data_IF_110750322240
#
_entry.id   IF_110750322240
#
_cell.length_a   1.000
_cell.length_b   1.000
_cell.length_c   1.000
_cell.angle_alpha   90.00
_cell.angle_beta   90.00
_cell.angle_gamma   90.00
#
_symmetry.space_group_name_H-M   'P 1'
#
loop_
_entity.id
_entity.type
_entity.pdbx_description
1 polymer ?
#
# COMPACT_ATOMS: atom_id res chain seq x y z
N UNK A 1 7.50 31.21 -18.02
CA UNK A 1 7.98 30.59 -16.71
C UNK A 1 7.65 28.71 -16.49
N UNK A 2 8.45 28.38 -16.84
CA UNK A 2 8.46 26.80 -16.69
C UNK A 2 8.31 26.11 -15.68
N UNK A 3 8.26 25.94 -14.47
CA UNK A 3 8.48 25.66 -13.28
C UNK A 3 9.27 24.24 -13.30
N UNK A 4 10.76 24.07 -13.13
CA UNK A 4 11.30 22.73 -13.17
C UNK A 4 10.58 21.78 -12.34
N UNK A 5 10.23 20.64 -12.93
CA UNK A 5 10.07 19.43 -12.42
C UNK A 5 11.38 19.23 -11.70
N UNK A 6 11.61 19.49 -10.52
CA UNK A 6 12.84 18.73 -9.42
C UNK A 6 12.74 17.33 -9.99
N UNK A 7 14.00 17.39 -10.14
CA UNK A 7 14.42 15.76 -10.30
C UNK A 7 14.56 15.05 -9.32
N UNK A 8 13.26 14.92 -8.25
CA UNK A 8 13.08 13.75 -7.30
C UNK A 8 13.56 12.41 -7.45
N UNK A 9 14.80 12.00 -6.86
CA UNK A 9 15.30 10.80 -7.13
C UNK A 9 13.97 10.32 -6.79
N UNK A 10 13.54 8.88 -7.75
CA UNK A 10 12.60 7.66 -7.06
C UNK A 10 12.79 7.47 -5.67
N UNK A 11 12.38 7.93 -4.89
CA UNK A 11 12.69 7.21 -3.20
C UNK A 11 11.79 6.11 -3.46
N UNK A 12 13.46 5.36 -4.01
CA UNK A 12 13.36 3.43 -3.67
C UNK A 12 12.58 3.14 -2.13
N UNK A 13 11.49 2.98 -2.12
CA UNK A 13 10.79 2.52 -1.04
C UNK A 13 12.06 1.51 -0.95
N UNK A 14 12.22 1.41 0.57
CA UNK A 14 13.85 1.20 0.90
C UNK A 14 14.28 -0.45 0.52
N UNK A 15 13.75 -0.91 -0.37
CA UNK A 15 13.52 -2.69 -0.67
C UNK A 15 13.18 -3.26 0.12
N UNK A 16 12.50 -2.89 1.22
CA UNK A 16 12.16 -3.61 2.61
C UNK A 16 10.70 -3.73 2.67
N UNK A 17 10.24 -4.81 2.48
CA UNK A 17 8.66 -5.43 2.60
C UNK A 17 7.52 -4.53 3.74
N UNK A 18 8.73 -4.01 4.68
CA UNK A 18 7.65 -3.74 5.75
C UNK A 18 7.86 -2.62 5.78
N UNK A 19 8.41 -1.70 5.41
CA UNK A 19 8.30 -0.59 4.82
C UNK A 19 6.98 0.54 4.15
N UNK A 20 7.00 -0.77 2.68
CA UNK A 20 6.35 -0.58 2.43
C UNK A 20 4.87 -1.18 2.49
N UNK A 21 4.40 -2.21 3.35
CA UNK A 21 3.37 -2.35 4.07
C UNK A 21 2.57 -0.80 5.21
N UNK A 22 3.86 -0.83 5.68
CA UNK A 22 3.17 0.54 6.73
C UNK A 22 2.80 1.84 6.00
N UNK A 23 3.60 1.93 4.75
CA UNK A 23 3.20 3.31 4.02
C UNK A 23 1.77 2.98 3.15
N UNK A 24 1.85 2.11 2.44
CA UNK A 24 0.37 1.50 2.09
C UNK A 24 -0.81 1.59 2.98
N UNK A 25 -0.36 1.32 4.62
CA UNK A 25 -1.58 1.51 5.73
C UNK A 25 -1.87 3.14 5.56
N UNK A 26 -1.00 3.27 6.35
CA UNK A 26 -0.77 4.77 6.64
C UNK A 26 -1.91 5.60 5.19
N UNK A 27 -1.57 5.37 3.55
CA UNK A 27 -1.98 5.96 2.75
C UNK A 27 -3.81 6.08 2.70
N UNK A 28 -3.77 4.40 2.97
CA UNK A 28 -5.35 3.90 3.10
C UNK A 28 -5.94 4.36 4.35
N UNK A 29 -5.45 4.98 5.11
CA UNK A 29 -5.92 5.96 6.27
C UNK A 29 -5.81 7.04 6.40
N UNK A 30 -5.72 7.67 4.52
CA UNK A 30 -5.77 9.04 4.54
C UNK A 30 -4.47 9.53 5.22
N UNK A 31 -3.54 9.02 5.84
CA UNK A 31 -2.43 9.22 6.32
C UNK A 31 -1.09 9.41 5.72
N UNK A 32 -0.22 10.03 5.44
CA UNK A 32 1.03 10.10 4.95
C UNK A 32 1.35 9.67 3.28
N UNK A 33 2.40 10.05 2.95
CA UNK A 33 2.30 9.66 1.13
C UNK A 33 1.98 8.42 0.65
N UNK A 34 1.28 7.87 -0.42
CA UNK A 34 1.31 6.50 -0.83
C UNK A 34 2.70 5.97 -1.81
N UNK A 35 3.59 4.49 -0.83
CA UNK A 35 4.47 4.05 -1.55
C UNK A 35 4.49 4.05 -3.54
N UNK A 36 5.83 3.98 -3.39
CA UNK A 36 6.37 4.39 -4.72
C UNK A 36 5.09 2.61 -5.98
N UNK A 37 5.51 1.85 -4.68
CA UNK A 37 4.70 0.17 -5.19
C UNK A 37 3.22 0.47 -5.58
N UNK A 38 2.62 1.35 -4.52
CA UNK A 38 1.31 1.28 -4.61
C UNK A 38 1.10 2.58 -6.03
N UNK A 39 1.95 3.68 -6.35
CA UNK A 39 1.55 4.61 -7.27
C UNK A 39 1.42 3.76 -8.49
N UNK A 40 2.33 2.99 -8.79
CA UNK A 40 2.82 2.15 -9.97
C UNK A 40 1.55 1.18 -10.06
N UNK A 41 0.92 0.63 -8.64
CA UNK A 41 -0.14 -0.39 -8.95
C UNK A 41 -1.40 0.27 -9.69
N UNK A 42 -1.58 1.56 -9.11
CA UNK A 42 -2.96 2.61 -9.43
C UNK A 42 -2.14 2.84 -10.93
N UNK A 43 -1.14 3.20 -11.62
CA UNK A 43 -1.29 3.65 -12.61
C UNK A 43 -1.03 2.05 -13.31
N UNK A 44 -0.79 0.60 -13.36
CA UNK A 44 -1.27 0.37 -14.60
C UNK A 44 -2.31 -0.63 -14.24
N UNK A 45 -3.31 -0.36 -13.36
CA UNK A 45 -4.50 -0.35 -13.26
C UNK A 45 -5.29 0.20 -13.90
N UNK A 46 -4.96 1.80 -13.91
CA UNK A 46 -5.37 2.90 -14.84
C UNK A 46 -5.19 2.71 -16.18
N UNK A 47 -4.08 2.30 -16.96
CA UNK A 47 -3.66 2.90 -17.99
C UNK A 47 -2.87 1.56 -18.66
N UNK A 48 -3.07 0.01 -18.08
CA UNK A 48 -2.10 -1.10 -18.20
C UNK A 48 -0.59 -0.67 -18.26
N UNK A 49 -0.07 -1.77 -18.97
CA UNK A 49 1.07 -2.53 -19.04
C UNK A 49 2.28 -1.10 -19.37
N UNK A 50 2.86 -0.63 -18.46
CA UNK A 50 3.67 0.80 -19.10
C UNK A 50 5.15 0.41 -19.91
N UNK A 51 5.16 -0.94 -20.08
CA UNK A 51 6.44 -1.18 -20.73
C UNK A 51 5.97 -2.16 -22.04
N UNK A 52 4.62 -2.48 -21.97
CA UNK A 52 4.04 -3.13 -23.23
C UNK A 52 4.73 -4.53 -23.49
N UNK A 53 5.63 -5.19 -22.40
CA UNK A 53 6.78 -6.05 -22.48
C UNK A 53 5.35 -7.43 -22.11
N UNK A 54 4.57 -7.13 -21.51
CA UNK A 54 3.52 -8.50 -20.79
C UNK A 54 4.58 -8.09 -19.41
N UNK A 55 3.42 -8.49 -18.27
CA UNK A 55 4.05 -8.73 -16.49
C UNK A 55 5.35 -9.93 -16.30
N UNK A 56 5.21 -10.93 -17.29
CA UNK A 56 6.04 -12.04 -17.16
C UNK A 56 7.79 -10.77 -16.75
N UNK A 57 8.27 -9.85 -17.82
CA UNK A 57 9.11 -9.27 -17.95
C UNK A 57 9.31 -8.60 -17.11
N UNK A 58 8.49 -8.20 -16.21
CA UNK A 58 8.84 -6.99 -14.92
C UNK A 58 9.76 -7.70 -14.09
N UNK A 59 10.47 -6.93 -13.50
CA UNK A 59 11.16 -7.06 -12.21
C UNK A 59 10.86 -8.34 -11.22
N UNK A 60 11.18 -9.03 -10.85
CA UNK A 60 11.03 -10.62 -10.13
C UNK A 60 10.97 -9.61 -8.74
N UNK A 61 9.63 -9.71 -8.20
CA UNK A 61 8.93 -9.11 -7.00
C UNK A 61 8.83 -7.96 -7.39
N UNK A 62 8.52 -6.89 -7.82
CA UNK A 62 7.94 -6.05 -8.43
C UNK A 62 6.61 -6.07 -8.24
N UNK A 63 5.98 -7.20 -8.97
CA UNK A 63 4.52 -7.44 -8.91
C UNK A 63 3.72 -7.67 -7.29
N UNK A 64 4.69 -8.71 -6.78
CA UNK A 64 4.50 -8.73 -5.58
C UNK A 64 4.19 -8.05 -4.29
N UNK A 65 5.31 -6.77 -4.56
CA UNK A 65 5.28 -5.44 -3.93
C UNK A 65 3.73 -4.66 -3.78
N UNK A 66 3.54 -4.49 -5.26
CA UNK A 66 2.49 -3.77 -5.98
C UNK A 66 1.14 -4.48 -5.42
N UNK A 67 0.96 -5.75 -5.56
CA UNK A 67 -0.30 -6.14 -5.00
C UNK A 67 -0.68 -6.23 -3.07
N UNK A 68 0.75 -6.67 -2.67
CA UNK A 68 0.90 -6.27 -1.20
C UNK A 68 0.28 -4.87 -0.95
N UNK A 69 1.02 -3.50 -1.60
CA UNK A 69 0.96 -2.82 -1.21
C UNK A 69 -0.98 -2.41 -1.71
N UNK A 70 -1.91 -2.78 -3.44
CA UNK A 70 -2.67 -2.45 -3.28
C UNK A 70 -3.57 -3.19 -2.33
N UNK A 71 -3.13 -4.56 -2.00
CA UNK A 71 -4.11 -5.31 -1.15
C UNK A 71 -4.09 -4.53 0.88
N UNK A 72 -2.45 -3.70 1.02
CA UNK A 72 -3.22 -3.25 1.82
C UNK A 72 -3.61 -1.98 2.08
N UNK A 73 -3.47 -1.13 1.14
CA UNK A 73 -4.31 0.22 1.24
C UNK A 73 -5.98 -0.38 1.14
N UNK A 74 -6.02 -1.06 0.16
CA UNK A 74 -8.01 -0.95 0.23
C UNK A 74 -8.00 -1.89 1.62
N UNK A 75 -7.65 -2.72 2.23
CA UNK A 75 -8.17 -3.50 3.69
C UNK A 75 -8.31 -2.22 4.60
N UNK A 76 -7.03 -0.83 4.26
CA UNK A 76 -7.38 0.16 5.55
C UNK A 76 -8.80 1.22 5.01
N UNK A 77 -8.65 1.05 3.62
CA UNK A 77 -9.61 2.35 3.22
C UNK A 77 -10.97 1.69 3.14
N UNK A 78 -10.98 0.27 3.12
CA UNK A 78 -12.71 -0.64 3.16
C UNK A 78 -12.92 -0.17 5.04
N UNK A 79 -12.00 -0.10 5.83
CA UNK A 79 -12.05 0.00 7.24
C UNK A 79 -12.83 1.55 7.73
N UNK A 80 -11.74 2.83 6.57
CA UNK A 80 -12.39 3.92 6.91
C UNK A 80 -13.78 4.31 6.40
N UNK A 81 -14.39 3.78 5.44
CA UNK A 81 -16.32 3.71 5.17
C UNK A 81 -16.80 3.24 6.08
N UNK A 82 -16.41 2.21 7.40
CA UNK A 82 -17.44 1.34 8.45
C UNK A 82 -17.93 2.54 9.23
N UNK A 83 -19.30 3.15 9.39
CA UNK A 83 -20.03 3.45 10.10
C UNK A 83 -19.42 3.65 11.73
N UNK A 84 -19.87 4.44 12.71
CA UNK A 84 -19.39 4.18 14.18
C UNK A 84 -20.32 2.99 14.76
N UNK A 85 -19.72 1.98 15.65
CA UNK A 85 -20.48 0.51 15.96
C UNK A 85 -20.35 -0.35 14.99
N UNK A 86 -19.93 -0.16 13.71
CA UNK A 86 -20.27 -1.09 12.62
C UNK A 86 -18.90 -2.10 12.17
N UNK A 87 -17.83 -1.65 13.04
CA UNK A 87 -16.85 -2.50 13.24
C UNK A 87 -16.95 -4.49 13.57
N UNK A 88 -17.33 -4.38 14.26
CA UNK A 88 -17.54 -5.93 15.00
C UNK A 88 -18.79 -6.49 13.18
N UNK A 89 -19.55 -5.89 13.59
CA UNK A 89 -20.24 -7.00 12.03
C UNK A 89 -19.48 -7.08 10.78
N UNK A 90 -18.39 -5.93 10.35
CA UNK A 90 -17.59 -6.14 9.10
C UNK A 90 -16.77 -7.29 9.57
N UNK A 91 -16.13 -7.41 10.94
CA UNK A 91 -15.04 -8.39 11.12
C UNK A 91 -15.64 -9.48 11.33
N UNK A 92 -16.79 -10.20 11.68
CA UNK A 92 -17.61 -11.06 11.74
C UNK A 92 -17.54 -11.53 10.12
N UNK A 93 -18.19 -10.35 8.87
CA UNK A 93 -18.77 -10.85 7.54
C UNK A 93 -17.00 -11.01 6.78
N UNK A 94 -15.69 -10.57 7.45
CA UNK A 94 -14.91 -10.32 6.89
C UNK A 94 -13.91 -11.08 7.75
N UNK A 95 -13.47 -12.39 8.42
CA UNK A 95 -12.55 -12.92 9.12
C UNK A 95 -11.42 -12.70 9.10
N UNK A 96 -10.94 -13.03 7.45
CA UNK A 96 -9.56 -13.11 6.69
C UNK A 96 -8.58 -11.79 6.53
N UNK A 97 -9.90 -10.80 6.34
CA UNK A 97 -9.66 -9.38 6.31
C UNK A 97 -8.56 -8.85 7.61
N UNK A 98 -10.13 -8.93 8.29
CA UNK A 98 -9.85 -9.02 10.10
C UNK A 98 -8.66 -9.22 10.91
N UNK A 99 -8.39 -10.58 10.61
CA UNK A 99 -6.90 -11.10 10.93
C UNK A 99 -5.78 -10.43 10.26
N UNK A 100 -5.77 -9.87 9.24
CA UNK A 100 -5.01 -9.45 8.53
C UNK A 100 -4.79 -7.87 8.71
N UNK A 101 -5.58 -6.86 8.98
CA UNK A 101 -5.77 -6.07 9.67
C UNK A 101 -5.01 -6.07 11.07
N UNK A 102 -5.54 -7.00 12.16
CA UNK A 102 -5.08 -7.36 13.02
C UNK A 102 -3.11 -7.43 12.96
N UNK A 103 -2.32 -7.92 12.12
CA UNK A 103 -1.58 -8.45 11.98
C UNK A 103 -0.67 -7.62 11.58
N UNK A 104 -1.47 -6.32 10.59
CA UNK A 104 -0.51 -4.85 10.12
C UNK A 104 -0.38 -4.37 11.16
N UNK A 105 -1.56 -4.07 12.18
CA UNK A 105 -1.42 -2.82 13.21
C UNK A 105 -0.44 -3.03 14.08
N UNK A 106 -0.18 -4.60 14.37
CA UNK A 106 1.04 -4.92 15.18
C UNK A 106 2.31 -4.17 14.60
N UNK A 107 2.32 -5.09 13.16
CA UNK A 107 3.73 -4.22 12.62
C UNK A 107 3.70 -2.78 12.35
N UNK A 108 2.54 -2.20 12.26
CA UNK A 108 2.78 -0.39 12.57
C UNK A 108 3.08 -0.14 13.88
N UNK A 109 2.88 -1.13 15.01
CA UNK A 109 3.43 -0.31 16.31
C UNK A 109 4.51 -0.58 16.43
N UNK A 110 5.48 -2.07 15.97
CA UNK A 110 6.53 -2.45 15.90
C UNK A 110 7.61 -1.68 15.33
N UNK A 111 6.86 -1.11 13.75
CA UNK A 111 7.78 -0.29 12.87
C UNK A 111 8.03 0.96 14.26
N UNK A 112 6.44 1.83 14.70
CA UNK A 112 6.74 3.04 15.32
C UNK A 112 7.92 3.07 16.10
N UNK A 113 7.79 1.96 17.01
CA UNK A 113 8.87 1.81 17.96
C UNK A 113 10.31 1.55 17.90
N UNK A 114 10.68 1.50 16.64
CA UNK A 114 11.98 0.56 16.09
C UNK A 114 11.83 1.59 14.50
N UNK A 115 11.99 2.59 14.10
CA UNK A 115 11.92 3.37 12.49
C UNK A 115 13.47 3.14 12.09
N UNK A 116 13.49 1.97 11.41
CA UNK A 116 14.91 1.56 10.72
C UNK A 116 15.72 3.19 10.64
#
# INVERSE_FOLDING_TARGET
MVGAAGNRPLQRGNGRPFSVIVAAAKAGDNEGEPPEALLLAWRTQRWGDPYGTGWMDWPAGLRAQMDTALNVYNLFNSVQGIPPGGMAKWATANPGAWDSLQNILKLIEAYDDNPD
#
